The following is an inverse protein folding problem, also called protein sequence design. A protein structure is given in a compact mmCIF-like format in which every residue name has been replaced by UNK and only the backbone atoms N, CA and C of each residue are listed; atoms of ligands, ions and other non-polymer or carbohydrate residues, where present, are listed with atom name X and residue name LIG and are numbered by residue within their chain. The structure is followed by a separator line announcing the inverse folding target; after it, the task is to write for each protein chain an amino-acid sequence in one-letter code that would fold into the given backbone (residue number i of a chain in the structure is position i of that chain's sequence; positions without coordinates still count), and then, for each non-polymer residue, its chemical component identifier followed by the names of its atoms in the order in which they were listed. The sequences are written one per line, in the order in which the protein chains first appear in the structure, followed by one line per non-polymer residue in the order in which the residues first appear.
data_IF_877252169382
#
_entry.id   IF_877252169382
#
_cell.length_a   1.000
_cell.length_b   1.000
_cell.length_c   1.000
_cell.angle_alpha   90.00
_cell.angle_beta   90.00
_cell.angle_gamma   90.00
#
_symmetry.space_group_name_H-M   'P 1'
#
loop_
_entity.id
_entity.type
_entity.pdbx_description
1 polymer ?
#
# COMPACT_ATOMS: atom_id res chain seq x y z
N UNK A 1 -9.75 -15.33 -14.86
CA UNK A 1 -8.77 -15.25 -13.86
C UNK A 1 -7.79 -14.35 -13.54
N UNK A 2 -8.25 -13.72 -12.32
CA UNK A 2 -7.79 -12.42 -11.99
C UNK A 2 -7.40 -12.23 -10.57
N UNK A 3 -7.15 -13.30 -10.09
CA UNK A 3 -7.39 -14.03 -8.54
C UNK A 3 -5.51 -13.78 -8.62
N UNK A 4 -4.39 -12.54 -9.26
CA UNK A 4 -2.83 -12.94 -8.72
C UNK A 4 -3.50 -11.61 -7.26
N UNK A 5 -3.24 -12.79 -6.25
CA UNK A 5 -2.85 -12.59 -4.96
C UNK A 5 -2.14 -11.12 -4.90
N UNK A 6 -2.71 -10.13 -4.55
CA UNK A 6 -2.33 -8.70 -4.10
C UNK A 6 -1.79 -9.12 -2.61
N UNK A 7 -1.17 -9.70 -2.13
CA UNK A 7 -0.55 -10.53 -0.93
C UNK A 7 -0.97 -9.45 0.20
N UNK A 8 -0.86 -8.47 0.30
CA UNK A 8 -0.80 -7.25 1.10
C UNK A 8 -1.52 -5.58 0.53
N UNK A 9 -2.80 -5.88 0.50
CA UNK A 9 -4.09 -5.09 0.07
C UNK A 9 -3.59 -3.55 1.21
N UNK A 10 -2.62 -2.76 0.94
CA UNK A 10 -2.22 -1.46 1.91
C UNK A 10 -3.25 -0.33 1.05
N UNK A 11 -3.87 0.48 2.14
CA UNK A 11 -4.81 1.38 1.98
C UNK A 11 -4.42 2.34 2.77
N UNK A 12 -4.62 3.74 2.77
CA UNK A 12 -4.88 5.22 3.25
C UNK A 12 -5.32 4.87 4.48
N UNK A 13 -6.34 4.03 4.85
CA UNK A 13 -7.02 4.01 5.96
C UNK A 13 -6.46 3.15 7.14
N UNK A 14 -5.76 1.64 6.48
CA UNK A 14 -5.22 1.09 6.96
C UNK A 14 -3.53 1.74 7.56
N UNK A 15 -2.68 2.51 6.57
CA UNK A 15 -1.73 3.39 7.12
C UNK A 15 -2.11 4.11 8.08
N UNK A 16 -3.30 4.98 8.31
CA UNK A 16 -3.19 5.92 8.75
C UNK A 16 -3.98 5.35 10.43
N UNK A 17 -4.53 4.11 10.78
CA UNK A 17 -4.45 3.55 11.75
C UNK A 17 -3.80 2.99 12.45
N UNK A 18 -2.63 2.41 11.51
CA UNK A 18 -1.16 2.06 11.94
C UNK A 18 -0.20 2.70 12.35
N UNK A 19 -0.59 4.55 12.00
CA UNK A 19 0.10 5.20 12.77
C UNK A 19 -0.05 5.77 13.97
N UNK A 20 -2.00 5.97 13.80
CA UNK A 20 -2.59 6.43 15.21
C UNK A 20 -1.99 5.29 16.01
N UNK A 21 -1.72 4.01 16.23
CA UNK A 21 -1.47 2.64 17.11
C UNK A 21 -0.05 2.47 17.05
N UNK A 22 0.76 3.91 16.74
CA UNK A 22 2.28 3.46 17.02
C UNK A 22 2.56 2.14 16.29
N UNK A 23 2.06 1.60 15.29
CA UNK A 23 2.41 0.25 14.81
C UNK A 23 3.26 0.60 13.71
N UNK A 24 4.29 1.23 13.39
CA UNK A 24 5.35 1.98 13.18
C UNK A 24 6.24 1.35 13.68
N UNK A 25 7.39 0.84 13.11
CA UNK A 25 8.52 0.59 14.13
C UNK A 25 9.88 1.48 13.48
N UNK A 26 9.18 1.68 12.57
CA UNK A 26 10.48 3.15 11.75
C UNK A 26 9.82 3.85 10.52
N UNK A 27 9.85 5.09 10.21
CA UNK A 27 9.92 5.65 9.18
C UNK A 27 9.61 5.22 7.80
N UNK A 28 10.91 4.44 7.73
CA UNK A 28 10.87 3.22 6.76
C UNK A 28 9.76 2.52 5.95
N UNK A 29 9.42 2.25 7.51
CA UNK A 29 8.34 1.30 7.04
C UNK A 29 6.99 1.97 6.44
N UNK A 30 6.82 3.21 7.12
CA UNK A 30 5.72 4.09 6.58
C UNK A 30 5.82 4.55 5.33
N UNK A 31 6.92 5.01 5.11
CA UNK A 31 7.71 5.36 3.06
C UNK A 31 7.47 4.44 2.57
N UNK A 32 7.68 2.84 2.74
CA UNK A 32 7.56 1.71 1.69
C UNK A 32 5.96 1.36 1.46
N UNK A 33 5.15 1.83 2.67
CA UNK A 33 3.58 1.26 1.96
C UNK A 33 3.34 2.22 1.13
N UNK A 34 3.53 4.04 1.66
CA UNK A 34 3.03 5.19 0.93
C UNK A 34 3.45 4.47 -0.80
N UNK A 35 5.02 4.04 -0.62
CA UNK A 35 4.78 4.05 -2.01
C UNK A 35 4.32 2.73 -2.62
N UNK A 36 4.39 1.84 -1.98
CA UNK A 36 3.35 0.72 -2.18
C UNK A 36 2.19 0.88 -2.90
N UNK A 37 1.48 2.27 -2.09
CA UNK A 37 -0.16 2.28 -2.97
C UNK A 37 0.53 2.96 -4.01
N UNK A 38 1.20 4.04 -4.30
CA UNK A 38 1.37 4.60 -5.52
C UNK A 38 2.13 3.60 -6.34
N UNK A 39 2.86 2.59 -6.66
CA UNK A 39 3.40 1.58 -7.41
C UNK A 39 2.28 1.12 -7.81
N UNK A 40 0.96 0.00 -6.98
CA UNK A 40 0.48 -0.17 -7.34
C UNK A 40 -0.80 0.43 -8.41
N UNK A 41 -1.20 1.73 -8.00
CA UNK A 41 -2.19 2.47 -8.65
C UNK A 41 -1.15 2.65 -9.79
N UNK A 42 -0.17 3.09 -10.46
CA UNK A 42 0.54 3.08 -11.63
C UNK A 42 0.57 1.99 -12.22
N UNK A 43 0.68 0.74 -12.02
CA UNK A 43 1.16 -0.64 -12.44
C UNK A 43 -0.57 -0.63 -12.80
N UNK A 44 -1.13 -0.75 -11.79
CA UNK A 44 -2.71 -1.23 -12.20
C UNK A 44 -3.50 -0.15 -13.11
N UNK A 45 -3.54 1.26 -13.33
CA UNK A 45 -3.79 1.88 -14.34
C UNK A 45 -3.25 2.17 -15.22
N UNK A 46 -2.09 2.10 -15.65
CA UNK A 46 -1.56 1.92 -16.77
C UNK A 46 -2.06 0.71 -17.88
N UNK A 47 -2.60 -0.10 -17.03
CA UNK A 47 -3.05 -1.75 -17.76
C UNK A 47 -4.45 -1.27 -18.33
N UNK A 48 -5.08 -0.37 -17.78
CA UNK A 48 -6.27 0.24 -17.93
C UNK A 48 -6.28 1.20 -19.80
N UNK A 49 -5.36 1.80 -20.00
CA UNK A 49 -5.09 2.56 -20.55
C UNK A 49 -4.52 1.69 -22.27
#
# INVERSE_FOLDING_TARGET
DSNKIIKNQMDLFTINSKLENNQYTSTKEFKNNIHFIFHNCYVYNDMES
#
